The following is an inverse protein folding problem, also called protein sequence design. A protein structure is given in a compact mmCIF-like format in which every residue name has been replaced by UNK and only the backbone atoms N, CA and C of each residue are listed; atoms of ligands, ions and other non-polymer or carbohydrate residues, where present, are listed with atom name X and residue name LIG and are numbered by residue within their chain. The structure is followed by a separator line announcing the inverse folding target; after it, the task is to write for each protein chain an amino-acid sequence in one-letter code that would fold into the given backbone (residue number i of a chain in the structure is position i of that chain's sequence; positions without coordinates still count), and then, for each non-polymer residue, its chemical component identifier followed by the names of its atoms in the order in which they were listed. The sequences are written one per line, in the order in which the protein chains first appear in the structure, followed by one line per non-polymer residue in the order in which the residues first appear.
data_IF_114912996086
#
_entry.id   IF_114912996086
#
_cell.length_a   1.000
_cell.length_b   1.000
_cell.length_c   1.000
_cell.angle_alpha   90.00
_cell.angle_beta   90.00
_cell.angle_gamma   90.00
#
_symmetry.space_group_name_H-M   'P 1'
#
loop_
_entity.id
_entity.type
_entity.pdbx_description
1 polymer ?
#
# COMPACT_ATOMS: atom_id res chain seq x y z
N UNK A 1 -25.18 -22.33 0.55
CA UNK A 1 -23.34 -22.35 0.49
C UNK A 1 -23.05 -21.07 1.45
N UNK A 2 -22.12 -21.52 2.27
CA UNK A 2 -21.55 -19.98 3.05
C UNK A 2 -20.34 -19.90 1.93
N UNK A 3 -20.83 -18.13 1.39
CA UNK A 3 -20.17 -17.36 0.88
C UNK A 3 -19.27 -16.57 1.77
N UNK A 4 -17.74 -17.38 1.76
CA UNK A 4 -17.13 -16.79 2.23
C UNK A 4 -16.04 -15.52 1.48
N UNK A 5 -16.65 -14.65 1.80
CA UNK A 5 -16.58 -13.08 1.43
C UNK A 5 -14.72 -12.76 2.96
N UNK A 6 -14.10 -13.43 1.96
CA UNK A 6 -12.81 -13.33 2.63
C UNK A 6 -12.21 -11.89 2.17
N UNK A 7 -12.82 -10.77 3.25
CA UNK A 7 -12.27 -9.50 3.62
C UNK A 7 -10.53 -9.54 4.06
N UNK A 8 -10.02 -9.43 3.18
CA UNK A 8 -8.71 -9.61 3.09
C UNK A 8 -9.03 -8.34 4.35
N UNK A 9 -8.36 -8.69 5.46
CA UNK A 9 -7.95 -7.29 6.16
C UNK A 9 -6.44 -7.15 6.60
N UNK A 10 -5.72 -6.15 6.36
CA UNK A 10 -4.46 -6.18 6.35
C UNK A 10 -4.62 -4.80 7.70
N UNK A 11 -3.80 -4.63 8.71
CA UNK A 11 -3.41 -3.57 9.70
C UNK A 11 -2.01 -2.97 9.42
N UNK A 12 -1.55 -2.02 8.85
CA UNK A 12 -0.22 -1.06 9.01
C UNK A 12 -0.01 -0.57 10.35
N UNK A 13 0.91 -0.72 10.96
CA UNK A 13 1.68 -0.25 12.37
C UNK A 13 2.70 0.31 11.92
N UNK A 14 3.15 1.54 12.54
CA UNK A 14 5.02 1.59 13.11
C UNK A 14 5.29 1.47 14.03
N UNK A 15 5.94 1.07 14.28
CA UNK A 15 6.72 0.59 15.82
C UNK A 15 8.35 0.93 15.55
N UNK A 16 8.83 0.96 16.79
CA UNK A 16 10.34 1.10 16.85
C UNK A 16 11.40 1.49 15.96
N UNK A 17 10.63 2.30 14.45
CA UNK A 17 11.18 2.86 13.41
C UNK A 17 11.08 1.52 12.75
N UNK A 18 10.31 0.82 12.53
CA UNK A 18 9.82 0.06 11.56
C UNK A 18 8.39 -0.14 10.88
N UNK A 19 8.00 -0.26 10.31
CA UNK A 19 6.55 -0.27 9.51
C UNK A 19 6.42 -1.75 9.19
N UNK A 20 5.14 -2.28 10.04
CA UNK A 20 4.97 -3.43 10.00
C UNK A 20 3.63 -3.78 9.40
N UNK A 21 3.42 -4.57 8.42
CA UNK A 21 2.14 -4.55 8.15
C UNK A 21 1.51 -6.12 8.67
N UNK A 22 0.21 -6.43 9.01
CA UNK A 22 -0.22 -7.74 9.84
C UNK A 22 -1.51 -8.14 9.33
N UNK A 23 -1.71 -9.14 8.48
CA UNK A 23 -3.14 -10.00 8.05
C UNK A 23 -2.83 -11.49 8.53
N UNK A 24 -3.68 -11.71 9.29
CA UNK A 24 -4.00 -13.06 9.62
C UNK A 24 -3.32 -13.67 10.99
N UNK A 25 -2.78 -12.70 11.57
CA UNK A 25 -1.44 -12.83 12.62
C UNK A 25 -0.45 -13.63 11.97
N UNK A 26 -0.06 -12.52 11.03
CA UNK A 26 1.22 -12.81 10.16
C UNK A 26 1.79 -11.79 10.43
N UNK A 27 3.10 -11.25 10.65
CA UNK A 27 3.14 -9.73 10.40
C UNK A 27 4.80 -10.15 9.84
N UNK A 28 4.57 -8.72 8.43
CA UNK A 28 5.86 -8.74 8.00
C UNK A 28 6.62 -6.87 8.13
N UNK A 29 7.94 -7.02 8.03
CA UNK A 29 8.39 -5.89 7.88
C UNK A 29 8.44 -5.19 5.94
N UNK A 30 7.75 -3.98 6.47
CA UNK A 30 7.62 -3.41 5.29
C UNK A 30 9.03 -2.52 5.11
N UNK A 31 9.50 -2.42 3.61
CA UNK A 31 10.96 -1.65 3.41
C UNK A 31 10.93 -0.34 2.96
N UNK A 32 10.02 0.18 3.85
CA UNK A 32 9.54 2.12 3.88
C UNK A 32 9.94 2.80 4.91
N UNK A 33 10.94 4.13 4.88
CA UNK A 33 10.68 4.75 5.87
C UNK A 33 9.37 4.76 6.42
N UNK A 34 9.37 4.78 8.02
CA UNK A 34 8.85 5.40 8.88
C UNK A 34 8.47 6.78 9.06
N UNK A 35 7.57 7.24 8.98
CA UNK A 35 6.00 6.61 9.40
C UNK A 35 5.05 6.03 8.03
N UNK A 36 4.50 5.23 7.93
CA UNK A 36 3.75 4.14 7.03
C UNK A 36 2.42 4.08 7.57
N UNK A 37 1.17 4.80 6.15
CA UNK A 37 -0.04 5.08 5.96
C UNK A 37 -0.44 3.82 4.67
N UNK A 38 -1.19 3.73 5.23
CA UNK A 38 -2.25 2.74 3.67
C UNK A 38 -2.78 3.79 3.11
N UNK A 39 -2.80 3.46 1.48
CA UNK A 39 -3.29 4.38 0.78
C UNK A 39 -4.29 3.84 0.35
N UNK A 40 -5.74 4.59 0.50
CA UNK A 40 -7.03 4.34 0.38
C UNK A 40 -7.34 4.35 -1.48
N UNK A 41 -7.88 3.88 -1.69
CA UNK A 41 -8.77 3.45 -2.75
C UNK A 41 -9.78 4.86 -2.93
N UNK A 42 -9.47 5.72 -4.03
CA UNK A 42 -11.28 6.47 -4.23
C UNK A 42 -12.47 5.29 -4.14
N UNK A 43 -13.65 6.07 -3.64
CA UNK A 43 -14.71 5.53 -3.68
C UNK A 43 -15.29 3.89 -3.08
N UNK A 44 -14.45 3.35 -2.48
CA UNK A 44 -14.38 1.94 -2.08
C UNK A 44 -14.32 2.04 -0.42
N UNK A 45 -15.27 0.91 0.21
CA UNK A 45 -15.28 0.26 1.71
C UNK A 45 -14.16 -0.52 2.28
N UNK A 46 -13.01 -0.54 1.22
CA UNK A 46 -11.78 -1.21 1.48
C UNK A 46 -10.58 -0.49 0.71
N UNK A 47 -9.25 -0.56 1.44
CA UNK A 47 -8.33 0.33 0.70
C UNK A 47 -7.14 -0.59 -0.68
N UNK A 48 -7.86 -1.92 -0.79
CA UNK A 48 -6.98 -2.63 -2.00
C UNK A 48 -7.97 -2.88 -3.34
N UNK A 49 -7.12 -3.37 -4.56
CA UNK A 49 -7.68 -3.52 -5.55
C UNK A 49 -7.86 -4.91 -5.68
N UNK A 50 -9.16 -5.57 -5.94
CA UNK A 50 -8.68 -7.43 -5.65
C UNK A 50 -8.56 -7.87 -7.38
N UNK A 51 -7.38 -8.87 -7.76
CA UNK A 51 -7.23 -9.23 -9.02
C UNK A 51 -7.39 -10.83 -8.85
N UNK A 52 -8.28 -11.11 -9.12
CA UNK A 52 -8.14 -12.88 -9.19
C UNK A 52 -8.69 -13.12 -7.65
N UNK A 53 -7.78 -14.02 -7.12
CA UNK A 53 -7.81 -14.18 -6.22
C UNK A 53 -6.43 -14.00 -4.99
N UNK A 54 -6.21 -12.31 -5.57
CA UNK A 54 -5.03 -11.77 -4.55
C UNK A 54 -5.46 -10.47 -4.32
N UNK A 55 -5.82 -10.07 -3.41
CA UNK A 55 -6.12 -8.55 -3.11
C UNK A 55 -4.63 -7.88 -2.82
N UNK A 56 -4.31 -6.49 -3.45
CA UNK A 56 -3.46 -5.84 -3.83
C UNK A 56 -3.75 -4.54 -2.87
N UNK A 57 -2.88 -4.17 -1.91
CA UNK A 57 -2.94 -2.90 -1.32
C UNK A 57 -1.58 -2.27 -1.49
N UNK A 58 -2.02 -0.56 -1.25
CA UNK A 58 -0.23 0.00 -1.27
C UNK A 58 -0.35 0.55 0.00
N UNK A 59 0.80 0.82 0.21
CA UNK A 59 1.16 1.70 1.43
C UNK A 59 2.22 2.61 1.44
N UNK A 60 2.38 4.13 1.93
CA UNK A 60 2.95 4.64 1.12
C UNK A 60 4.24 4.81 2.82
N UNK A 61 4.95 5.43 2.46
CA UNK A 61 6.22 5.45 3.53
C UNK A 61 6.15 6.91 4.00
N UNK A 62 7.17 7.66 4.76
CA UNK A 62 7.07 9.02 5.06
C UNK A 62 6.71 10.07 4.36
N UNK A 63 6.03 10.87 4.77
CA UNK A 63 5.86 11.89 3.82
C UNK A 63 6.64 12.74 3.01
N UNK A 64 6.97 12.95 2.05
CA UNK A 64 8.27 13.86 1.35
C UNK A 64 8.04 15.20 1.60
N UNK A 65 9.01 15.69 1.95
CA UNK A 65 9.25 17.41 2.00
C UNK A 65 8.77 18.08 0.86
N UNK A 66 7.97 19.26 1.28
CA UNK A 66 7.10 19.75 -0.03
C UNK A 66 7.89 20.49 -1.04
N UNK A 67 8.96 20.55 -1.07
CA UNK A 67 10.20 20.95 -1.81
C UNK A 67 10.47 19.87 -2.65
N UNK A 68 10.02 18.27 -2.38
CA UNK A 68 10.77 17.68 -3.20
C UNK A 68 9.38 17.02 -4.55
N UNK A 69 8.03 17.74 -3.86
CA UNK A 69 7.21 17.37 -4.22
C UNK A 69 6.23 18.24 -4.86
N UNK A 70 6.60 20.11 -4.91
CA UNK A 70 5.91 20.92 -5.39
C UNK A 70 6.00 21.01 -7.01
N UNK A 71 6.23 20.03 -7.60
CA UNK A 71 5.83 19.96 -9.29
C UNK A 71 4.24 19.19 -9.18
N UNK A 72 3.87 18.43 -8.31
CA UNK A 72 2.48 17.55 -7.90
C UNK A 72 1.97 18.93 -7.49
N UNK A 73 1.01 19.28 -7.84
CA UNK A 73 -0.04 20.30 -6.88
C UNK A 73 -0.75 19.86 -5.72
N UNK A 74 0.23 19.38 -4.49
CA UNK A 74 -0.26 18.88 -3.12
C UNK A 74 0.10 19.61 -2.10
N UNK A 75 0.03 19.68 -0.89
CA UNK A 75 0.45 20.42 0.17
C UNK A 75 0.80 18.92 1.22
N UNK A 76 1.43 20.01 2.01
CA UNK A 76 2.14 19.15 3.41
C UNK A 76 0.79 18.05 3.99
N UNK A 77 -0.50 18.87 3.95
CA UNK A 77 -1.35 18.28 4.51
C UNK A 77 -1.65 16.57 3.92
N UNK A 78 -1.12 16.61 2.87
CA UNK A 78 -1.84 15.27 1.55
C UNK A 78 -1.01 14.42 2.09
N UNK A 79 0.26 14.30 3.21
CA UNK A 79 1.09 13.37 3.60
C UNK A 79 2.06 12.76 2.48
N UNK A 80 1.67 12.82 1.24
CA UNK A 80 2.14 12.47 0.28
C UNK A 80 3.87 11.76 0.37
N UNK A 81 4.10 10.69 0.28
CA UNK A 81 5.45 9.96 -0.41
C UNK A 81 6.00 9.62 -1.20
N UNK A 82 7.12 9.80 -1.72
CA UNK A 82 7.91 9.17 -2.67
C UNK A 82 8.19 7.83 -2.77
N UNK A 83 8.35 6.81 -1.27
CA UNK A 83 8.42 5.48 -1.60
C UNK A 83 6.71 4.78 -1.33
N UNK A 84 6.39 3.58 -1.83
CA UNK A 84 5.54 2.80 -1.58
C UNK A 84 5.92 1.47 -1.55
N UNK A 85 5.25 0.82 -1.10
CA UNK A 85 5.43 -0.87 -1.24
C UNK A 85 3.96 -1.41 -1.59
N UNK A 86 3.78 -2.18 -2.65
CA UNK A 86 2.65 -3.24 -2.17
C UNK A 86 2.88 -4.01 -1.15
N UNK A 87 1.31 -4.36 -1.05
CA UNK A 87 0.88 -5.65 -0.01
C UNK A 87 0.30 -6.60 -0.78
N UNK A 88 0.86 -7.72 -1.13
CA UNK A 88 -0.39 -8.77 -1.80
C UNK A 88 -0.62 -9.77 -0.61
N UNK A 89 -1.93 -10.12 -0.47
CA UNK A 89 -2.74 -11.14 0.26
C UNK A 89 -3.58 -12.05 -0.81
N UNK A 90 -3.16 -13.49 -0.60
CA UNK A 90 -3.45 -14.38 -1.47
C UNK A 90 -3.75 -15.36 -0.79
N UNK A 91 -5.08 -16.47 -0.51
CA UNK A 91 -5.35 -17.14 0.34
C UNK A 91 -4.14 -16.83 1.53
N UNK A 92 -4.74 -16.36 2.41
CA UNK A 92 -4.17 -15.78 3.65
C UNK A 92 -2.64 -15.51 3.63
N UNK A 93 -1.96 -15.54 2.70
CA UNK A 93 -0.45 -15.60 2.48
C UNK A 93 0.10 -13.89 1.72
N UNK A 94 0.95 -13.46 3.08
CA UNK A 94 1.12 -12.06 2.88
C UNK A 94 2.78 -12.09 1.71
N UNK A 95 2.69 -11.45 0.57
CA UNK A 95 3.75 -10.92 0.14
C UNK A 95 3.96 -9.42 -0.07
N UNK A 96 5.17 -9.01 -0.41
CA UNK A 96 5.98 -7.84 -0.68
C UNK A 96 6.22 -7.88 -1.90
N UNK A 97 5.95 -6.69 -2.69
CA UNK A 97 6.74 -5.73 -3.31
C UNK A 97 7.73 -5.90 -3.44
N UNK A 98 8.68 -5.12 -4.24
CA UNK A 98 9.83 -4.40 -3.89
C UNK A 98 9.37 -2.99 -3.68
N UNK A 99 10.37 -1.98 -2.91
CA UNK A 99 9.80 -0.54 -2.88
C UNK A 99 10.46 -0.03 -4.08
N UNK A 100 8.92 0.93 -4.07
CA UNK A 100 8.87 2.21 -5.21
C UNK A 100 9.02 2.93 -4.80
N UNK A 101 10.61 4.00 -5.24
CA UNK A 101 10.93 4.94 -5.20
C UNK A 101 10.48 6.10 -6.18
N UNK A 102 10.72 7.44 -6.09
CA UNK A 102 10.29 8.74 -6.38
C UNK A 102 8.95 8.54 -7.02
N UNK A 103 8.00 7.82 -7.21
CA UNK A 103 6.96 8.11 -7.46
C UNK A 103 5.73 8.54 -6.40
N UNK A 104 5.38 9.49 -6.79
CA UNK A 104 4.01 10.45 -5.76
C UNK A 104 2.80 9.46 -5.54
N UNK A 105 3.22 9.19 -3.79
CA UNK A 105 1.97 8.21 -3.02
C UNK A 105 1.04 9.14 -2.05
N UNK A 106 0.19 9.63 -2.28
CA UNK A 106 -0.90 10.19 -1.17
C UNK A 106 -1.84 8.92 -0.76
N UNK A 107 -1.34 8.73 0.90
CA UNK A 107 -2.77 8.07 1.22
C UNK A 107 -4.02 8.16 1.11
N UNK A 108 -4.46 9.68 1.44
CA UNK A 108 -5.84 10.06 1.28
C UNK A 108 -6.31 10.62 -0.25
N UNK A 109 -5.55 10.60 -1.19
CA UNK A 109 -6.07 11.13 -2.63
C UNK A 109 -5.91 9.72 -3.35
N UNK A 110 -5.32 9.16 -3.02
CA UNK A 110 -5.18 6.81 -3.68
C UNK A 110 -4.35 7.38 -4.79
N UNK A 111 -4.71 6.23 -5.83
CA UNK A 111 -3.58 5.55 -7.29
C UNK A 111 -4.70 5.48 -7.75
N UNK A 112 -4.27 5.53 -9.57
CA UNK A 112 -5.06 5.17 -10.40
C UNK A 112 -4.55 3.95 -10.76
N UNK A 113 -5.88 2.64 -10.57
CA UNK A 113 -6.26 1.41 -10.62
C UNK A 113 -4.58 0.36 -11.31
N UNK A 114 -4.38 1.79 -12.40
CA UNK A 114 -3.11 0.85 -13.40
C UNK A 114 -2.02 0.71 -12.12
N UNK A 115 -1.37 1.38 -11.45
CA UNK A 115 -0.49 1.40 -10.54
C UNK A 115 -0.51 0.17 -9.50
N UNK A 116 -1.72 -0.07 -9.18
CA UNK A 116 -2.22 -0.85 -8.71
C UNK A 116 -1.96 -2.90 -9.53
N UNK A 117 -2.38 -2.51 -10.98
CA UNK A 117 -2.18 -3.38 -11.48
C UNK A 117 -0.73 -3.81 -11.88
N UNK A 118 -0.07 -2.79 -11.99
CA UNK A 118 1.49 -3.21 -12.25
C UNK A 118 2.42 -3.60 -11.37
N UNK A 119 1.88 -3.22 -9.81
CA UNK A 119 2.65 -4.02 -8.81
C UNK A 119 1.96 -5.33 -8.60
N UNK A 120 1.00 -5.74 -9.08
CA UNK A 120 0.11 -7.20 -9.70
C UNK A 120 1.30 -7.89 -10.33
N UNK A 121 1.53 -7.99 -11.45
CA UNK A 121 1.58 -8.24 -12.40
C UNK A 121 3.82 -8.01 -12.30
N UNK A 122 3.68 -7.65 -11.94
CA UNK A 122 5.24 -7.44 -11.57
C UNK A 122 5.67 -8.14 -10.20
N UNK A 123 4.99 -9.04 -9.62
CA UNK A 123 4.82 -9.99 -8.66
C UNK A 123 4.65 -11.04 -8.85
N UNK A 124 3.48 -11.07 -10.23
CA UNK A 124 3.31 -12.49 -10.69
C UNK A 124 4.23 -13.20 -11.45
N UNK A 125 5.44 -12.15 -12.17
CA UNK A 125 6.46 -12.60 -12.89
C UNK A 125 7.18 -13.29 -12.45
N UNK A 126 7.83 -12.96 -10.89
CA UNK A 126 8.89 -13.29 -10.03
C UNK A 126 9.12 -14.55 -9.63
#
# INVERSE_FOLDING_TARGET
MITWCAQANISVSYANNVCTVTSEGKSLELQLTPPCNLVKIDYKDHDYFQYEDSNVFIVAGKPAPLTKVAKWSVTEADNCSLQSQAVMVTDGKVQLSAVRQDALTCPDIGLDEKVYRDFFDNMMTK
#
